data_IF_568689444669
#
_entry.id   IF_568689444669
#
_cell.length_a   1.000
_cell.length_b   1.000
_cell.length_c   1.000
_cell.angle_alpha   90.00
_cell.angle_beta   90.00
_cell.angle_gamma   90.00
#
_symmetry.space_group_name_H-M   'P 1'
#
loop_
_entity.id
_entity.type
_entity.pdbx_description
1 polymer ?
#
# COMPACT_ATOMS: atom_id res chain seq x y z
N UNK A 1 11.89 0.25 4.94
CA UNK A 1 10.70 0.15 4.44
C UNK A 1 10.27 1.13 3.07
N UNK A 2 9.46 0.17 2.70
CA UNK A 2 9.17 1.00 1.48
C UNK A 2 7.77 2.10 1.26
N UNK A 3 7.49 3.07 0.87
CA UNK A 3 6.39 4.38 0.46
C UNK A 3 5.68 3.93 -0.32
N UNK A 4 4.43 3.55 -0.27
CA UNK A 4 3.55 3.23 -1.28
C UNK A 4 2.11 5.01 -0.97
N UNK A 5 1.41 5.21 -2.14
CA UNK A 5 0.62 6.11 -1.79
C UNK A 5 -0.20 5.55 -1.80
N UNK A 6 -1.83 5.58 -1.19
CA UNK A 6 -3.43 5.09 -1.36
C UNK A 6 -4.20 6.07 -1.88
N UNK A 7 -4.40 5.83 -3.06
CA UNK A 7 -4.63 6.43 -3.95
C UNK A 7 -4.83 6.52 -5.41
N UNK A 8 -6.40 7.13 -5.99
CA UNK A 8 -6.51 6.88 -7.32
C UNK A 8 -6.11 8.33 -7.88
N UNK A 9 -5.69 9.53 -7.34
CA UNK A 9 -5.47 10.89 -8.00
C UNK A 9 -4.04 10.93 -8.97
N UNK A 10 -4.15 11.04 -9.70
CA UNK A 10 -3.31 11.15 -10.66
C UNK A 10 -1.77 12.20 -10.38
N UNK A 11 -2.55 13.66 -9.88
CA UNK A 11 -1.84 14.90 -9.49
C UNK A 11 -1.11 14.45 -7.80
N UNK A 12 -1.69 13.78 -6.85
CA UNK A 12 -0.98 13.04 -5.92
C UNK A 12 -0.12 12.17 -5.96
N UNK A 13 -0.48 11.23 -7.38
CA UNK A 13 0.88 10.80 -7.54
C UNK A 13 1.92 11.35 -7.90
N UNK A 14 1.89 12.33 -8.92
CA UNK A 14 2.66 12.92 -9.47
C UNK A 14 3.63 13.56 -8.72
N UNK A 15 2.67 14.29 -7.76
CA UNK A 15 3.83 14.80 -6.42
C UNK A 15 4.30 13.77 -5.62
N UNK A 16 4.14 13.02 -5.00
CA UNK A 16 4.69 12.10 -4.69
C UNK A 16 6.15 11.09 -5.20
N UNK A 17 6.08 11.50 -6.51
CA UNK A 17 6.94 10.63 -7.30
C UNK A 17 7.73 11.70 -7.64
N UNK A 18 7.49 13.24 -7.56
CA UNK A 18 8.30 14.28 -7.52
C UNK A 18 9.34 14.61 -6.49
N UNK A 19 8.73 13.87 -5.38
CA UNK A 19 9.38 14.37 -3.78
C UNK A 19 10.57 12.85 -3.92
N UNK A 20 10.55 11.95 -5.00
CA UNK A 20 11.32 10.96 -4.96
C UNK A 20 11.73 10.02 -4.12
N UNK A 21 10.57 9.57 -3.49
CA UNK A 21 10.12 8.76 -2.42
C UNK A 21 8.96 7.89 -2.36
N UNK A 22 8.35 7.75 -3.66
CA UNK A 22 7.60 7.09 -3.88
C UNK A 22 8.54 5.57 -4.41
N UNK A 23 7.37 4.52 -3.52
CA UNK A 23 8.43 3.39 -3.96
C UNK A 23 7.12 2.48 -4.78
N UNK A 24 5.46 3.01 -4.95
CA UNK A 24 4.49 2.47 -5.35
C UNK A 24 3.37 3.15 -5.24
N UNK A 25 2.08 2.34 -5.32
CA UNK A 25 0.83 2.76 -4.95
C UNK A 25 0.05 1.67 -5.02
N UNK A 26 -0.87 1.76 -3.84
CA UNK A 26 -2.28 1.22 -3.90
C UNK A 26 -3.46 2.13 -4.33
N UNK A 27 -4.49 1.65 -4.59
CA UNK A 27 -5.94 2.17 -4.96
C UNK A 27 -6.47 0.49 -4.60
N UNK A 28 -8.06 1.55 -4.47
CA UNK A 28 -8.67 0.28 -4.03
C UNK A 28 -10.34 1.05 -5.03
N UNK A 29 -11.94 0.29 -5.39
CA UNK A 29 -12.62 0.46 -6.10
C UNK A 29 -13.39 2.00 -5.62
N UNK A 30 -13.34 1.94 -4.01
CA UNK A 30 -14.08 3.49 -3.48
C UNK A 30 -12.96 4.73 -3.82
N UNK A 31 -11.58 4.63 -3.63
CA UNK A 31 -10.48 5.64 -4.37
C UNK A 31 -11.17 6.08 -5.51
N UNK A 32 -11.03 4.67 -6.56
CA UNK A 32 -11.75 5.39 -7.97
C UNK A 32 -12.86 5.75 -8.12
N UNK A 33 -14.22 5.25 -7.26
CA UNK A 33 -14.96 6.23 -7.12
C UNK A 33 -14.77 7.62 -6.80
N UNK A 34 -14.02 7.85 -5.87
CA UNK A 34 -14.16 9.20 -5.57
C UNK A 34 -13.78 10.10 -6.58
N UNK A 35 -12.52 9.40 -7.45
CA UNK A 35 -12.19 10.41 -8.47
C UNK A 35 -13.08 10.38 -10.03
N UNK A 36 -14.21 9.77 -9.46
CA UNK A 36 -15.25 9.30 -10.72
C UNK A 36 -14.25 8.35 -11.91
N UNK A 37 -13.65 7.50 -11.12
CA UNK A 37 -13.37 6.36 -12.52
C UNK A 37 -14.42 5.58 -12.59
N UNK A 38 -15.22 5.60 -13.15
CA UNK A 38 -15.78 4.74 -13.86
C UNK A 38 -16.25 3.84 -14.78
N UNK A 39 -17.22 2.53 -15.21
CA UNK A 39 -17.00 1.97 -16.12
C UNK A 39 -15.26 1.32 -15.95
N UNK A 40 -15.64 -0.07 -17.10
CA UNK A 40 -14.41 -1.24 -16.57
C UNK A 40 -13.39 -1.04 -17.76
N UNK A 41 -13.76 -0.20 -18.92
CA UNK A 41 -12.19 0.09 -19.81
C UNK A 41 -11.46 1.35 -19.06
N UNK A 42 -12.69 2.64 -18.54
CA UNK A 42 -11.50 3.69 -18.05
C UNK A 42 -11.08 3.48 -16.95
N UNK A 43 -11.45 2.48 -15.94
CA UNK A 43 -10.89 2.19 -14.93
C UNK A 43 -9.10 1.07 -15.09
N UNK A 44 -9.27 0.11 -16.47
CA UNK A 44 -8.07 -0.14 -16.72
C UNK A 44 -7.00 0.81 -17.24
N UNK A 45 -7.73 1.98 -18.05
CA UNK A 45 -6.95 2.81 -19.10
C UNK A 45 -6.55 3.63 -17.89
N UNK A 46 -6.91 4.00 -16.20
CA UNK A 46 -6.29 4.89 -15.26
C UNK A 46 -5.43 4.04 -14.79
N UNK A 47 -5.58 2.34 -14.32
CA UNK A 47 -4.82 1.59 -14.14
C UNK A 47 -3.13 2.01 -14.58
N UNK A 48 -3.62 1.89 -15.89
CA UNK A 48 -2.12 1.83 -17.36
C UNK A 48 -1.32 3.99 -16.87
N UNK A 49 -1.99 4.84 -16.99
CA UNK A 49 -1.78 5.67 -16.32
C UNK A 49 -0.96 5.69 -15.20
N UNK A 50 -1.36 5.35 -14.22
CA UNK A 50 -0.86 5.24 -12.91
C UNK A 50 0.68 4.51 -13.48
N UNK A 51 0.83 3.03 -13.46
CA UNK A 51 1.83 3.00 -14.05
C UNK A 51 3.06 3.54 -14.94
N UNK A 52 2.29 4.56 -15.75
CA UNK A 52 3.35 5.67 -16.46
C UNK A 52 4.11 6.52 -16.16
N UNK A 53 3.59 6.67 -14.45
CA UNK A 53 3.74 7.96 -13.28
C UNK A 53 4.92 7.15 -12.42
N UNK A 54 4.69 5.86 -12.11
CA UNK A 54 5.47 5.58 -11.07
C UNK A 54 6.58 4.52 -11.58
N UNK A 55 7.37 4.60 -10.69
CA UNK A 55 8.50 3.33 -11.15
C UNK A 55 9.01 2.30 -10.06
N UNK A 56 7.70 1.35 -9.44
CA UNK A 56 6.86 0.93 -8.53
C UNK A 56 5.74 -0.15 -8.78
N UNK A 57 5.49 -1.15 -7.44
CA UNK A 57 4.19 -2.27 -7.76
C UNK A 57 3.06 -1.15 -7.92
N UNK A 58 2.02 -1.39 -8.50
CA UNK A 58 0.95 -0.72 -8.20
C UNK A 58 0.03 -1.90 -8.18
N UNK A 59 -0.74 -2.07 -7.02
CA UNK A 59 -2.08 -2.70 -6.48
C UNK A 59 -3.28 -2.71 -6.90
N UNK A 60 -4.01 -3.33 -7.93
CA UNK A 60 -5.14 -3.10 -8.39
C UNK A 60 -5.75 -4.47 -8.01
N UNK A 61 -7.01 -3.69 -7.33
CA UNK A 61 -8.15 -4.48 -6.57
C UNK A 61 -8.96 -5.36 -7.54
N UNK A 62 -9.31 -6.59 -7.68
CA UNK A 62 -10.15 -7.12 -8.51
C UNK A 62 -12.13 -7.03 -7.54
N UNK A 63 -13.18 -6.79 -8.43
CA UNK A 63 -14.46 -6.54 -7.65
C UNK A 63 -15.14 -8.11 -6.90
N UNK A 64 -14.78 -8.99 -8.27
CA UNK A 64 -15.76 -10.51 -7.83
C UNK A 64 -15.03 -11.00 -6.73
N UNK A 65 -15.98 -11.41 -5.89
CA UNK A 65 -15.78 -12.74 -4.66
C UNK A 65 -15.89 -14.10 -5.23
N UNK A 66 -16.01 -14.51 -6.23
CA UNK A 66 -16.15 -15.71 -6.38
C UNK A 66 -14.85 -16.25 -6.89
N UNK A 67 -14.10 -17.57 -7.09
CA UNK A 67 -12.71 -17.59 -7.66
C UNK A 67 -12.50 -17.21 -9.00
N UNK A 68 -13.58 -17.70 -10.10
CA UNK A 68 -13.37 -17.65 -11.31
C UNK A 68 -13.47 -16.23 -12.06
N UNK A 69 -14.42 -15.36 -11.24
CA UNK A 69 -14.26 -14.61 -11.48
C UNK A 69 -13.07 -13.36 -10.88
N UNK A 70 -12.55 -14.01 -9.95
CA UNK A 70 -10.96 -13.37 -9.47
C UNK A 70 -9.74 -13.46 -9.94
N UNK A 71 -10.04 -14.41 -11.31
CA UNK A 71 -8.99 -14.90 -11.86
C UNK A 71 -9.18 -14.55 -13.50
N UNK A 72 -10.14 -14.37 -13.92
CA UNK A 72 -10.40 -13.53 -14.96
C UNK A 72 -10.47 -12.03 -14.63
N UNK A 73 -10.69 -11.37 -14.09
CA UNK A 73 -10.49 -10.12 -13.25
C UNK A 73 -8.74 -9.70 -13.29
N UNK A 74 -8.19 -10.74 -12.24
CA UNK A 74 -6.71 -10.34 -12.32
C UNK A 74 -5.54 -11.11 -13.29
N UNK A 75 -6.49 -11.70 -14.19
CA UNK A 75 -5.35 -11.98 -15.49
C UNK A 75 -5.49 -10.82 -16.64
N UNK A 76 -6.52 -10.34 -16.23
CA UNK A 76 -6.90 -9.01 -17.69
C UNK A 76 -6.19 -7.62 -16.79
N UNK A 77 -6.13 -7.78 -15.19
CA UNK A 77 -5.14 -6.54 -15.00
C UNK A 77 -3.85 -6.77 -14.65
N UNK A 78 -3.57 -7.88 -15.03
CA UNK A 78 -1.97 -8.50 -14.88
C UNK A 78 -1.51 -8.08 -16.35
N UNK A 79 -2.24 -8.47 -17.26
CA UNK A 79 -1.83 -8.09 -18.61
C UNK A 79 -1.73 -7.06 -19.42
N UNK A 80 -1.98 -5.66 -18.40
CA UNK A 80 -1.98 -4.71 -18.60
C UNK A 80 -0.36 -3.53 -18.61
N UNK A 81 0.16 -4.14 -17.08
CA UNK A 81 1.75 -3.72 -17.12
C UNK A 81 2.24 -4.66 -16.43
N UNK A 82 3.67 -4.39 -16.41
CA UNK A 82 4.48 -5.71 -15.46
C UNK A 82 4.53 -5.34 -13.73
N UNK A 83 3.84 -4.22 -13.87
CA UNK A 83 4.04 -3.36 -12.13
C UNK A 83 2.80 -3.88 -11.49
N UNK A 84 1.68 -4.35 -12.52
CA UNK A 84 0.57 -4.75 -11.71
C UNK A 84 0.47 -5.66 -10.94
N UNK A 85 -0.23 -5.33 -9.62
CA UNK A 85 0.05 -6.28 -8.77
C UNK A 85 -1.46 -6.85 -8.16
N UNK A 86 -1.79 -7.81 -8.25
CA UNK A 86 -3.51 -7.86 -8.01
C UNK A 86 -3.84 -8.45 -6.68
N UNK A 87 -4.95 -7.28 -6.40
CA UNK A 87 -5.09 -7.01 -5.16
C UNK A 87 -6.20 -7.91 -5.05
N UNK A 88 -5.91 -8.92 -3.85
CA UNK A 88 -7.30 -9.53 -3.68
C UNK A 88 -8.22 -9.67 -2.34
N UNK A 89 -9.42 -9.72 -1.77
CA UNK A 89 -9.89 -10.09 -0.28
C UNK A 89 -9.62 -10.90 0.50
N UNK A 90 -9.33 -10.73 1.48
CA UNK A 90 -8.97 -11.88 2.76
C UNK A 90 -10.49 -12.66 3.05
N UNK A 91 -10.76 -13.96 2.11
CA UNK A 91 -11.74 -14.32 1.57
C UNK A 91 -10.96 -15.92 1.14
N UNK A 92 -12.41 -16.59 1.59
CA UNK A 92 -11.77 -18.10 1.37
C UNK A 92 -10.94 -18.46 -0.50
N UNK A 93 -11.97 -17.88 -1.36
CA UNK A 93 -11.71 -17.50 -2.69
C UNK A 93 -11.06 -16.73 -3.31
N UNK A 94 -10.51 -15.66 -1.96
CA UNK A 94 -9.50 -14.99 -2.64
C UNK A 94 -8.13 -15.91 -2.15
N UNK A 95 -8.10 -16.26 -1.08
CA UNK A 95 -6.43 -17.00 -0.91
C UNK A 95 -6.82 -18.36 -1.61
N UNK A 96 -7.57 -18.63 -2.83
CA UNK A 96 -7.30 -19.77 -3.81
C UNK A 96 -6.70 -19.06 -4.89
N UNK A 97 -7.22 -17.61 -5.29
CA UNK A 97 -7.10 -16.76 -6.28
C UNK A 97 -4.99 -16.43 -5.86
N UNK A 98 -4.72 -15.78 -4.71
CA UNK A 98 -4.04 -15.53 -4.69
C UNK A 98 -2.96 -16.94 -4.58
N UNK A 99 -2.81 -18.26 -4.20
CA UNK A 99 -1.84 -19.39 -4.93
C UNK A 99 -1.75 -19.38 -6.67
N UNK A 100 -3.10 -19.23 -6.46
CA UNK A 100 -2.91 -19.37 -8.51
C UNK A 100 -2.13 -19.05 -9.12
N UNK A 101 -2.76 -17.26 -8.59
CA UNK A 101 -1.52 -15.80 -9.21
C UNK A 101 -0.05 -16.56 -8.29
N UNK A 102 0.20 -16.82 -7.51
CA UNK A 102 1.66 -17.39 -6.97
C UNK A 102 2.19 -18.46 -8.06
N UNK A 103 1.46 -19.26 -7.95
CA UNK A 103 2.18 -20.18 -8.99
C UNK A 103 2.65 -19.85 -10.33
N UNK A 104 1.97 -19.26 -11.21
CA UNK A 104 2.13 -18.23 -12.03
C UNK A 104 3.20 -17.24 -12.49
N UNK A 105 3.88 -16.37 -10.94
CA UNK A 105 4.90 -15.60 -10.99
C UNK A 105 4.35 -14.52 -10.85
N UNK A 106 2.84 -14.54 -10.97
CA UNK A 106 2.08 -13.28 -10.91
C UNK A 106 2.08 -12.45 -9.61
N UNK A 107 1.92 -11.41 -8.86
CA UNK A 107 2.27 -10.83 -7.25
C UNK A 107 0.96 -10.31 -7.40
N UNK A 108 0.58 -10.14 -6.21
CA UNK A 108 -0.77 -10.74 -5.44
C UNK A 108 -0.26 -9.76 -4.06
N UNK A 109 -1.45 -9.05 -3.68
CA UNK A 109 -1.34 -7.87 -2.47
C UNK A 109 -2.82 -8.45 -1.40
N UNK A 110 -2.66 -9.39 -0.42
CA UNK A 110 -3.91 -9.54 0.13
C UNK A 110 -4.39 -8.73 1.01
N UNK A 111 -5.78 -8.08 0.83
CA UNK A 111 -5.97 -6.96 1.53
C UNK A 111 -7.18 -7.39 2.68
N UNK A 112 -7.49 -6.67 3.03
CA UNK A 112 -8.74 -6.42 4.31
C UNK A 112 -8.17 -7.65 5.09
N UNK A 113 -6.94 -7.70 5.77
CA UNK A 113 -6.53 -8.50 7.08
C UNK A 113 -6.73 -7.72 8.68
N UNK A 114 -7.16 -8.31 9.19
CA UNK A 114 -7.76 -7.88 10.37
C UNK A 114 -6.78 -8.97 11.14
N UNK A 115 -6.44 -10.01 11.19
CA UNK A 115 -5.88 -10.75 12.24
C UNK A 115 -4.31 -11.54 12.03
N UNK A 116 -3.86 -11.56 12.80
CA UNK A 116 -2.68 -11.97 12.01
C UNK A 116 -2.46 -13.84 11.63
N UNK A 117 -3.90 -14.55 11.90
CA UNK A 117 -4.19 -15.63 11.25
C UNK A 117 -4.52 -15.77 9.77
N UNK A 118 -4.96 -14.33 9.78
CA UNK A 118 -5.10 -13.89 7.77
C UNK A 118 -3.98 -13.84 7.24
N UNK A 119 -3.15 -12.87 8.09
CA UNK A 119 -1.79 -12.88 7.30
C UNK A 119 -0.76 -14.25 6.94
N UNK A 120 -1.68 -15.05 8.35
CA UNK A 120 -0.23 -16.26 7.99
C UNK A 120 -1.12 -17.14 7.17
N UNK A 121 -2.58 -17.30 6.72
CA UNK A 121 -3.12 -17.60 5.54
C UNK A 121 -2.56 -17.34 4.28
N UNK A 122 -2.37 -15.93 3.96
CA UNK A 122 -1.92 -15.09 2.75
C UNK A 122 -0.90 -15.75 2.42
N UNK A 123 0.55 -15.77 3.75
CA UNK A 123 2.07 -15.96 3.39
C UNK A 123 1.60 -17.64 2.88
N UNK A 124 1.31 -18.33 3.50
CA UNK A 124 1.19 -19.98 2.70
C UNK A 124 0.75 -20.01 1.51
N UNK A 125 -0.37 -18.83 0.90
CA UNK A 125 -0.94 -19.32 -0.22
C UNK A 125 0.12 -18.51 -1.40
N UNK A 126 1.29 -17.80 -0.59
CA UNK A 126 2.69 -17.03 -1.76
C UNK A 126 1.98 -15.89 -2.05
N UNK A 127 1.25 -15.07 -1.33
CA UNK A 127 1.28 -13.63 -1.04
C UNK A 127 2.50 -12.94 -1.32
N UNK A 128 2.42 -12.15 -2.28
CA UNK A 128 3.94 -10.80 -2.36
C UNK A 128 3.91 -9.67 -1.25
N UNK A 129 2.63 -9.63 -0.98
CA UNK A 129 2.21 -8.22 0.39
C UNK A 129 0.92 -9.02 0.84
N UNK A 130 0.81 -8.61 1.70
CA UNK A 130 -0.09 -8.53 3.23
C UNK A 130 -0.47 -7.22 3.00
N UNK A 131 -1.75 -6.52 2.94
CA UNK A 131 -2.41 -5.42 3.57
C UNK A 131 -3.03 -5.55 4.92
N UNK A 132 -2.76 -5.63 6.27
CA UNK A 132 -3.41 -5.42 7.56
C UNK A 132 -3.76 -4.28 7.62
N UNK A 133 -4.75 -3.95 8.10
CA UNK A 133 -5.36 -2.62 8.12
C UNK A 133 -5.73 -1.73 9.42
N UNK A 134 -4.40 -1.34 10.01
CA UNK A 134 -4.12 -1.25 11.34
C UNK A 134 -5.35 0.10 11.82
N UNK A 135 -5.32 1.31 10.78
CA UNK A 135 -6.32 2.17 11.25
C UNK A 135 -7.47 1.78 11.76
N UNK A 136 -8.44 1.17 10.54
CA UNK A 136 -9.75 0.79 11.01
C UNK A 136 -9.82 -0.39 12.40
N UNK A 137 -8.38 -0.96 13.10
CA UNK A 137 -8.72 -1.24 13.85
C UNK A 137 -8.50 -0.37 15.14
N UNK A 138 -7.82 0.71 14.88
CA UNK A 138 -8.19 1.90 16.01
C UNK A 138 -9.21 2.52 15.76
N UNK A 139 -9.96 2.63 14.70
CA UNK A 139 -11.28 2.94 14.74
C UNK A 139 -12.68 2.16 15.63
N UNK A 140 -12.13 0.94 16.08
CA UNK A 140 -13.21 0.07 16.66
C UNK A 140 -12.17 -0.11 18.08
N UNK A 141 -11.33 1.11 18.56
CA UNK A 141 -10.70 0.59 19.55
C UNK A 141 -10.07 -0.56 20.12
N UNK A 142 -9.15 -1.29 18.62
CA UNK A 142 -8.41 -2.40 18.78
C UNK A 142 -6.80 -1.88 18.77
N UNK A 143 -5.82 -2.27 19.41
CA UNK A 143 -4.35 -1.80 18.90
C UNK A 143 -4.13 -2.27 17.58
N UNK A 144 -3.95 -1.24 16.51
CA UNK A 144 -3.57 -2.20 14.81
C UNK A 144 -2.33 -2.01 15.20
N UNK A 145 -1.39 -1.64 15.38
CA UNK A 145 0.14 -1.45 15.80
C UNK A 145 0.80 -3.36 16.46
N UNK A 146 -0.15 -3.43 16.98
CA UNK A 146 -0.03 -4.62 17.59
C UNK A 146 -0.26 -5.87 16.65
N UNK A 147 -1.06 -5.63 16.08
CA UNK A 147 -1.70 -6.21 14.83
C UNK A 147 -0.13 -6.68 13.52
N UNK A 148 0.68 -5.76 13.51
CA UNK A 148 1.88 -5.14 12.81
C UNK A 148 2.93 -6.09 13.02
N UNK A 149 2.94 -5.90 14.60
CA UNK A 149 4.12 -6.89 15.22
C UNK A 149 4.00 -7.76 15.46
N UNK A 150 2.93 -8.34 15.63
CA UNK A 150 2.46 -9.85 15.55
C UNK A 150 2.92 -11.17 14.16
N UNK A 151 2.35 -9.75 13.33
CA UNK A 151 2.52 -10.71 11.79
C UNK A 151 4.01 -10.60 11.61
N UNK A 152 5.07 -9.23 11.63
CA UNK A 152 6.30 -9.87 12.09
C UNK A 152 6.93 -10.32 12.40
N UNK A 153 6.72 -10.75 13.68
CA UNK A 153 6.97 -11.74 14.67
C UNK A 153 6.95 -12.94 14.44
N UNK A 154 5.85 -13.52 13.48
CA UNK A 154 5.37 -14.87 12.40
C UNK A 154 6.14 -14.99 11.56
N UNK A 155 6.67 -13.86 10.51
CA UNK A 155 6.95 -14.08 9.84
C UNK A 155 8.49 -14.14 9.34
N UNK A 156 8.82 -13.88 10.24
CA UNK A 156 10.37 -13.87 11.11
C UNK A 156 10.72 -15.10 11.52
N UNK A 157 9.44 -15.55 12.20
CA UNK A 157 10.04 -17.20 12.96
C UNK A 157 10.08 -18.16 11.89
N UNK A 158 9.10 -17.98 10.70
CA UNK A 158 8.98 -18.88 9.23
C UNK A 158 9.83 -18.22 7.99
N UNK A 159 10.71 -17.63 8.01
CA UNK A 159 11.35 -16.67 7.56
C UNK A 159 10.70 -16.74 6.01
N UNK A 160 9.27 -16.27 6.17
CA UNK A 160 8.51 -16.03 4.96
C UNK A 160 8.31 -15.04 4.21
N UNK A 161 8.58 -14.83 2.84
CA UNK A 161 8.79 -13.96 1.78
C UNK A 161 7.96 -12.45 1.92
N UNK A 162 6.68 -13.21 2.17
CA UNK A 162 5.40 -12.14 2.71
C UNK A 162 5.74 -10.81 2.77
N UNK A 163 6.04 -9.58 2.04
CA UNK A 163 5.82 -8.25 2.74
C UNK A 163 4.45 -7.92 3.12
N UNK A 164 5.31 -7.19 4.33
CA UNK A 164 3.81 -6.32 5.07
C UNK A 164 4.09 -5.41 4.91
N UNK A 165 2.34 -4.93 3.71
CA UNK A 165 1.74 -3.77 3.93
C UNK A 165 1.15 -2.94 4.46
N UNK A 166 1.64 -2.10 5.75
CA UNK A 166 1.38 -1.50 6.55
C UNK A 166 -0.28 -0.43 6.03
N UNK A 167 -1.24 -0.70 6.13
CA UNK A 167 -2.73 -0.21 5.24
C UNK A 167 -3.41 0.23 5.99
N UNK A 168 -4.01 1.12 5.70
CA UNK A 168 -4.87 2.03 6.41
C UNK A 168 -4.46 2.90 7.35
N UNK A 169 -3.67 4.06 6.89
CA UNK A 169 -2.47 4.66 7.63
C UNK A 169 -3.28 5.93 7.89
N UNK A 170 -3.92 6.52 9.02
CA UNK A 170 -4.51 8.07 9.41
C UNK A 170 -3.33 9.08 10.03
N UNK A 171 -1.87 8.77 9.88
CA UNK A 171 -1.51 10.15 11.01
C UNK A 171 0.05 9.18 10.69
N UNK A 172 0.93 10.43 10.82
CA UNK A 172 2.53 10.45 10.50
C UNK A 172 3.37 9.39 11.70
N UNK A 173 2.39 9.15 12.80
CA UNK A 173 2.90 8.58 13.99
C UNK A 173 2.94 6.40 13.56
N UNK A 174 1.50 6.70 12.68
CA UNK A 174 1.59 5.31 12.89
C UNK A 174 2.46 5.20 11.40
N UNK A 175 3.27 5.44 10.22
CA UNK A 175 4.44 5.39 9.50
C UNK A 175 5.66 5.36 10.38
N UNK A 176 5.82 5.88 11.11
CA UNK A 176 7.17 5.85 12.10
C UNK A 176 6.85 4.92 13.19
N UNK A 177 5.73 4.32 13.73
CA UNK A 177 5.69 2.89 14.49
C UNK A 177 5.82 1.96 13.87
N UNK A 178 4.94 1.61 12.37
CA UNK A 178 5.23 0.84 11.41
C UNK A 178 6.79 0.20 11.29
N UNK A 179 7.54 1.51 11.06
CA UNK A 179 9.00 1.11 10.69
C UNK A 179 9.84 0.95 11.61
N UNK A 180 9.22 1.16 13.20
CA UNK A 180 9.92 0.38 13.99
C UNK A 180 10.00 -0.83 14.32
N UNK A 181 8.25 -1.54 13.97
CA UNK A 181 7.66 -2.71 14.21
C UNK A 181 8.85 -3.75 13.28
N UNK A 182 8.92 -3.22 11.87
CA UNK A 182 10.22 -3.43 11.06
C UNK A 182 8.66 -3.77 9.67
N UNK A 183 7.80 -3.15 9.36
CA UNK A 183 6.98 -3.51 8.12
C UNK A 183 7.29 -2.94 7.21
N UNK A 184 7.66 -3.90 5.62
CA UNK A 184 8.22 -3.73 4.78
C UNK A 184 7.69 -2.58 4.10
N UNK A 185 6.41 -2.69 3.98
CA UNK A 185 6.15 -1.63 2.86
C UNK A 185 4.60 -0.39 3.84
N UNK A 186 4.90 0.86 3.78
CA UNK A 186 3.46 1.28 4.02
C UNK A 186 2.79 1.93 2.86
N UNK A 187 1.65 2.05 2.84
CA UNK A 187 0.40 2.85 2.44
C UNK A 187 -0.48 3.33 3.09
N UNK A 188 -0.89 5.36 2.79
CA UNK A 188 -1.45 5.70 3.10
C UNK A 188 -1.49 7.12 2.27
N UNK A 189 -2.30 8.20 2.74
CA UNK A 189 -2.43 9.29 2.17
C UNK A 189 -1.31 10.03 1.75
N UNK A 190 -1.29 11.33 1.11
CA UNK A 190 -0.03 11.69 0.64
C UNK A 190 0.42 12.69 1.97
N UNK A 191 -0.92 13.15 2.23
CA UNK A 191 -1.19 13.75 3.93
C UNK A 191 -0.11 13.58 4.80
N UNK A 192 -0.31 12.38 5.29
CA UNK A 192 0.54 11.68 5.82
C UNK A 192 2.13 11.64 5.88
N UNK A 193 2.10 11.24 4.73
CA UNK A 193 3.81 11.34 4.31
C UNK A 193 4.68 12.63 4.18
N UNK A 194 3.63 13.84 3.73
CA UNK A 194 4.10 14.80 3.87
C UNK A 194 3.86 15.56 5.45
N UNK A 195 3.23 15.33 6.20
CA UNK A 195 3.27 15.56 7.65
C UNK A 195 4.54 14.96 8.60
N UNK A 196 5.56 14.18 7.79
CA UNK A 196 6.72 13.58 8.33
C UNK A 196 8.07 14.80 7.77
N UNK A 197 7.65 15.52 6.99
CA UNK A 197 8.21 16.92 6.79
C UNK A 197 8.58 17.86 7.87
N UNK A 198 7.27 17.69 8.71
CA UNK A 198 6.92 18.86 9.25
C UNK A 198 7.71 19.03 10.84
N UNK A 199 8.45 19.94 10.49
CA UNK A 199 9.16 19.88 12.28
C UNK A 199 9.55 21.34 12.66
N UNK A 200 9.23 22.07 14.11
CA UNK A 200 9.16 23.50 14.28
C UNK A 200 10.67 24.05 14.40
N UNK A 201 11.75 22.55 15.05
CA UNK A 201 13.26 23.42 14.76
C UNK A 201 13.75 23.52 13.28
N UNK A 202 13.08 22.40 12.46
CA UNK A 202 14.03 22.80 10.80
C UNK A 202 13.59 24.18 10.80
N UNK A 203 11.79 24.62 10.58
CA UNK A 203 11.60 26.04 10.51
C UNK A 203 12.49 27.15 10.93
N UNK A 204 12.33 27.04 12.21
CA UNK A 204 13.30 27.64 12.85
C UNK A 204 15.00 27.95 12.48
N UNK A 205 15.69 26.69 12.25
CA UNK A 205 16.75 26.83 12.13
C UNK A 205 17.24 27.21 10.52
N UNK A 206 16.35 26.90 9.61
CA UNK A 206 16.06 27.71 8.00
C UNK A 206 16.03 28.96 8.31
N UNK A 207 15.29 29.50 9.04
CA UNK A 207 15.41 30.79 9.13
C UNK A 207 16.44 31.60 9.66
N UNK A 208 16.63 30.92 10.52
CA UNK A 208 17.97 31.52 10.97
C UNK A 208 19.61 31.77 10.03
N UNK A 209 19.29 30.28 9.64
CA UNK A 209 20.16 30.42 8.65
C UNK A 209 20.31 31.18 7.38
N UNK A 210 19.09 31.67 6.63
CA UNK A 210 19.09 32.23 6.01
C UNK A 210 18.98 33.77 6.58
N UNK A 211 18.85 34.68 7.70
CA UNK A 211 19.14 35.42 8.50
C UNK A 211 20.79 35.22 8.56
N UNK A 212 21.54 34.60 9.29
CA UNK A 212 23.04 34.66 9.08
C UNK A 212 23.34 34.66 7.36
N UNK A 213 23.19 34.25 6.58
CA UNK A 213 23.67 34.22 5.31
C UNK A 213 23.67 35.49 4.54
N UNK A 214 22.43 36.72 5.34
CA UNK A 214 22.07 37.05 4.68
C UNK A 214 22.83 38.93 5.53
N UNK A 215 23.44 38.60 6.71
CA UNK A 215 24.44 39.26 7.08
C UNK A 215 25.59 39.38 7.47
N UNK A 216 26.20 38.21 6.24
CA UNK A 216 27.55 38.09 5.95
C UNK A 216 27.61 38.65 4.65
N UNK A 217 26.87 38.95 3.76
CA UNK A 217 26.95 39.25 2.57
C UNK A 217 26.57 40.88 2.53
#
# INVERSE_FOLDING_TARGET
MKFFIDTANLDQIREAQAMGILDGVTTNPSLMAKEGITGHQNILNHYKAICEIVDGDVSAEVISIDFEGMVREGEALAALHPQIVIKLPMIAEGIKACKYFSDKGIKTNVTLVFSAGQALLAAKAGATYVSPFLGRLDDVSTDGLNLIAEIRLIYDNYNFDTQILAASIRHTMHIIDCAKIGSDVMTGPLSAIKGLLKHPLTDIGLATFLADYKKGN
#
